data_IF_206183768101
#
_entry.id   IF_206183768101
#
_cell.length_a   1.000
_cell.length_b   1.000
_cell.length_c   1.000
_cell.angle_alpha   90.00
_cell.angle_beta   90.00
_cell.angle_gamma   90.00
#
_symmetry.space_group_name_H-M   'P 1'
#
loop_
_entity.id
_entity.type
_entity.pdbx_description
1 polymer ?
#
# COMPACT_ATOMS: atom_id res chain seq x y z
N UNK A 1 -8.46 63.39 10.14
CA UNK A 1 -9.67 62.30 9.18
C UNK A 1 -8.69 61.14 8.41
N UNK A 2 -8.53 60.02 9.57
CA UNK A 2 -7.99 58.99 8.65
C UNK A 2 -8.83 58.17 7.56
N UNK A 3 -8.08 57.92 6.34
CA UNK A 3 -9.09 56.82 5.64
C UNK A 3 -9.22 56.39 5.67
N UNK A 4 -9.87 55.09 5.37
CA UNK A 4 -10.22 53.64 5.76
C UNK A 4 -9.20 53.14 4.39
N UNK A 5 -8.12 52.54 5.01
CA UNK A 5 -7.07 51.54 4.14
C UNK A 5 -8.02 50.24 3.50
N UNK A 6 -8.77 50.49 2.32
CA UNK A 6 -9.56 50.14 1.44
C UNK A 6 -8.67 48.24 1.17
N UNK A 7 -9.42 47.24 2.08
CA UNK A 7 -8.64 45.82 1.77
C UNK A 7 -8.41 45.51 0.77
N UNK A 8 -7.57 45.52 -0.21
CA UNK A 8 -7.91 45.11 -1.73
C UNK A 8 -7.67 43.81 -1.30
N UNK A 9 -8.83 43.46 -2.63
CA UNK A 9 -9.43 42.38 -3.06
C UNK A 9 -8.88 40.69 -2.68
N UNK A 10 -8.91 40.08 -2.02
CA UNK A 10 -8.23 38.66 -1.38
C UNK A 10 -8.95 37.80 -2.19
N UNK A 11 -10.28 37.90 -2.89
CA UNK A 11 -11.33 36.69 -3.45
C UNK A 11 -10.82 36.29 -4.67
N UNK A 12 -9.96 36.70 -5.89
CA UNK A 12 -9.30 36.38 -6.80
C UNK A 12 -8.40 35.25 -6.09
N UNK A 13 -7.85 34.75 -5.34
CA UNK A 13 -6.81 33.99 -5.18
C UNK A 13 -7.48 32.73 -4.43
N UNK A 14 -8.80 32.82 -4.05
CA UNK A 14 -9.07 31.66 -2.73
C UNK A 14 -9.55 30.45 -3.48
N UNK A 15 -10.44 30.18 -5.06
CA UNK A 15 -10.44 29.20 -5.79
C UNK A 15 -8.83 28.34 -5.64
N UNK A 16 -8.07 29.22 -6.63
CA UNK A 16 -6.66 28.32 -6.70
C UNK A 16 -6.19 27.54 -5.27
N UNK A 17 -5.68 28.35 -4.41
CA UNK A 17 -5.31 28.67 -3.16
C UNK A 17 -5.73 27.14 -2.70
N UNK A 18 -7.01 27.05 -2.51
CA UNK A 18 -7.77 25.88 -2.06
C UNK A 18 -7.58 24.85 -2.37
N UNK A 19 -7.77 24.80 -4.35
CA UNK A 19 -6.97 23.56 -4.62
C UNK A 19 -5.73 23.24 -4.58
N UNK A 20 -4.59 23.96 -4.53
CA UNK A 20 -3.80 23.55 -4.29
C UNK A 20 -3.22 22.78 -3.05
N UNK A 21 -3.63 23.60 -1.50
CA UNK A 21 -3.90 23.39 -0.33
C UNK A 21 -4.63 21.66 -0.48
N UNK A 22 -6.01 21.35 -1.04
CA UNK A 22 -6.01 20.09 -1.26
C UNK A 22 -5.39 19.32 -1.86
N UNK A 23 -5.01 19.52 -3.08
CA UNK A 23 -3.90 18.45 -4.10
C UNK A 23 -2.94 18.51 -3.26
N UNK A 24 -2.15 19.17 -2.89
CA UNK A 24 -0.88 18.72 -2.11
C UNK A 24 -1.06 17.95 -0.69
N UNK A 25 -2.09 18.06 -0.28
CA UNK A 25 -2.46 17.53 1.15
C UNK A 25 -3.06 15.76 0.36
N UNK A 26 -3.83 15.57 -0.18
CA UNK A 26 -4.41 14.91 -0.66
C UNK A 26 -2.78 13.69 -1.16
N UNK A 27 -1.69 14.16 -2.05
CA UNK A 27 -1.00 14.24 -3.03
C UNK A 27 -0.03 13.53 -1.47
N UNK A 28 0.50 14.01 -0.15
CA UNK A 28 0.99 13.91 1.14
C UNK A 28 0.74 12.76 1.67
N UNK A 29 -0.84 12.48 1.83
CA UNK A 29 -1.53 11.15 2.71
C UNK A 29 -1.63 10.22 1.55
N UNK A 30 -1.52 10.32 0.57
CA UNK A 30 -1.39 8.95 -0.58
C UNK A 30 -0.10 8.85 -1.18
N UNK A 31 1.17 9.31 -0.80
CA UNK A 31 2.05 9.03 -0.53
C UNK A 31 2.92 8.30 0.77
N UNK A 32 2.50 8.91 1.68
CA UNK A 32 2.79 8.37 3.05
C UNK A 32 1.96 7.33 3.39
N UNK A 33 0.33 6.74 2.60
CA UNK A 33 -0.25 5.66 2.73
C UNK A 33 0.54 4.76 1.74
N UNK A 34 1.01 5.05 0.85
CA UNK A 34 2.00 4.22 -0.27
C UNK A 34 3.13 3.83 0.39
N UNK A 35 3.91 4.34 1.15
CA UNK A 35 5.42 4.22 1.88
C UNK A 35 5.20 3.11 2.90
N UNK A 36 3.67 2.90 3.90
CA UNK A 36 3.58 1.97 4.54
C UNK A 36 3.32 1.10 4.20
N UNK A 37 2.66 0.71 2.98
CA UNK A 37 1.71 -0.37 2.47
C UNK A 37 3.25 -0.84 1.82
N UNK A 38 4.08 -0.14 1.11
CA UNK A 38 5.79 -0.90 0.36
C UNK A 38 6.41 -1.46 1.72
N UNK A 39 6.42 -0.91 2.47
CA UNK A 39 7.32 -1.23 3.76
C UNK A 39 6.54 -2.52 4.16
N UNK A 40 5.63 -2.25 4.68
CA UNK A 40 4.85 -3.63 5.23
C UNK A 40 4.88 -4.90 4.69
N UNK A 41 4.36 -4.56 3.39
CA UNK A 41 4.23 -5.72 1.81
C UNK A 41 5.91 -6.73 2.09
N UNK A 42 7.05 -5.65 2.07
CA UNK A 42 8.22 -6.43 1.80
C UNK A 42 8.82 -6.75 3.34
N UNK A 43 8.05 -6.29 4.55
CA UNK A 43 8.44 -7.27 5.87
C UNK A 43 7.45 -8.01 5.57
N UNK A 44 6.31 -8.04 5.20
CA UNK A 44 5.47 -9.78 5.22
C UNK A 44 6.61 -10.48 4.44
N UNK A 45 6.57 -10.28 3.20
CA UNK A 45 7.05 -10.78 1.77
C UNK A 45 8.93 -11.64 2.66
N UNK A 46 9.83 -10.90 3.27
CA UNK A 46 10.72 -11.00 4.24
C UNK A 46 10.30 -12.63 5.01
N UNK A 47 9.28 -12.06 5.81
CA UNK A 47 8.81 -13.31 6.63
C UNK A 47 8.30 -14.37 5.59
N UNK A 48 7.30 -14.22 4.90
CA UNK A 48 7.32 -15.73 3.91
C UNK A 48 8.20 -16.28 3.37
N UNK A 49 9.12 -15.40 3.18
CA UNK A 49 10.52 -16.19 2.16
C UNK A 49 10.84 -16.64 3.17
N UNK A 50 11.12 -16.57 4.65
CA UNK A 50 11.41 -17.36 6.04
C UNK A 50 11.55 -18.83 5.64
N UNK A 51 9.84 -18.66 5.26
CA UNK A 51 9.55 -20.37 5.78
C UNK A 51 9.13 -20.83 4.56
N UNK A 52 10.02 -20.11 3.16
CA UNK A 52 9.95 -20.99 2.26
C UNK A 52 11.23 -21.58 1.62
N UNK A 53 11.95 -22.22 2.80
CA UNK A 53 13.17 -22.81 2.70
C UNK A 53 13.15 -24.29 2.08
N UNK A 54 13.79 -25.39 1.15
CA UNK A 54 13.86 -26.60 1.17
C UNK A 54 13.42 -27.08 2.02
N UNK A 55 14.05 -27.04 3.06
CA UNK A 55 13.36 -28.13 4.69
C UNK A 55 12.09 -27.59 4.84
N UNK A 56 11.83 -26.46 4.80
CA UNK A 56 10.37 -26.44 5.11
C UNK A 56 9.19 -26.77 4.52
N UNK A 57 9.53 -26.78 3.02
CA UNK A 57 9.24 -27.59 1.80
C UNK A 57 8.97 -29.11 1.98
N UNK A 58 9.43 -29.27 2.31
CA UNK A 58 9.84 -31.10 2.55
C UNK A 58 9.06 -31.28 3.48
N UNK A 59 9.35 -30.35 4.49
CA UNK A 59 8.16 -30.55 5.88
C UNK A 59 6.64 -30.59 5.86
N UNK A 60 6.41 -29.77 5.27
CA UNK A 60 5.25 -29.38 4.26
C UNK A 60 4.65 -30.38 3.39
N UNK A 61 5.47 -31.03 2.58
CA UNK A 61 5.24 -32.35 1.62
C UNK A 61 5.17 -33.56 2.85
N UNK A 62 5.87 -33.44 3.71
CA UNK A 62 5.75 -35.19 4.85
C UNK A 62 4.15 -35.05 5.17
N UNK A 63 3.57 -33.84 5.40
CA UNK A 63 2.07 -33.86 5.82
C UNK A 63 0.84 -34.34 4.53
N UNK A 64 1.32 -34.57 3.58
CA UNK A 64 0.45 -34.80 2.75
C UNK A 64 1.32 -35.96 2.21
N UNK A 65 2.11 -36.76 2.81
CA UNK A 65 2.72 -38.16 2.60
C UNK A 65 1.40 -38.88 2.33
N UNK A 66 0.93 -39.58 0.90
CA UNK A 66 0.13 -40.97 0.92
C UNK A 66 -1.56 -40.24 0.61
N UNK A 67 -1.37 -38.58 0.11
CA UNK A 67 -2.45 -38.18 -0.18
C UNK A 67 -2.21 -36.88 -0.90
N UNK A 68 -2.98 -37.10 -2.44
CA UNK A 68 -2.81 -35.74 -2.82
C UNK A 68 -3.02 -34.38 -2.44
N UNK A 69 -1.58 -33.84 -2.57
CA UNK A 69 -1.59 -32.04 -2.53
C UNK A 69 -2.07 -31.16 -3.06
N UNK A 70 -3.35 -30.76 -2.52
CA UNK A 70 -4.20 -29.85 -2.77
C UNK A 70 -3.69 -28.59 -4.07
N UNK A 71 -2.39 -28.54 -3.31
CA UNK A 71 -1.77 -27.27 -3.84
C UNK A 71 -1.08 -27.63 -5.17
N UNK A 72 -1.19 -28.65 -5.59
CA UNK A 72 -1.14 -28.91 -7.48
C UNK A 72 -2.37 -29.45 -7.47
N UNK A 73 -3.35 -29.44 -6.98
CA UNK A 73 -4.81 -29.56 -7.53
C UNK A 73 -4.91 -28.32 -8.88
N UNK A 74 -5.44 -28.87 -10.16
CA UNK A 74 -6.19 -27.84 -11.32
C UNK A 74 -6.58 -27.08 -11.19
N UNK A 75 -7.82 -27.45 -10.06
CA UNK A 75 -8.85 -26.24 -9.33
C UNK A 75 -8.16 -24.76 -8.67
N UNK A 76 -7.27 -25.29 -8.19
CA UNK A 76 -6.03 -24.17 -7.66
C UNK A 76 -5.46 -22.85 -8.25
N UNK A 77 -5.92 -22.76 -9.40
CA UNK A 77 -5.78 -21.93 -10.04
C UNK A 77 -4.96 -20.11 -9.69
N UNK A 78 -5.35 -19.99 -8.01
CA UNK A 78 -4.87 -19.16 -7.41
C UNK A 78 -3.60 -19.18 -6.71
N UNK A 79 -2.78 -20.29 -6.93
CA UNK A 79 -2.01 -20.90 -5.87
C UNK A 79 -0.73 -20.55 -6.97
N UNK A 80 -0.20 -19.65 -6.92
CA UNK A 80 0.64 -19.51 -7.70
C UNK A 80 1.91 -19.80 -7.36
N UNK A 81 3.28 -20.09 -8.08
CA UNK A 81 4.33 -20.74 -7.68
C UNK A 81 5.32 -19.54 -8.01
#
# INVERSE_FOLDING_TARGET
>A
MSAPVRAVATARFRKPLLGLMFGTSALGVATYVRSQLVTNSNTMDRFFATYNTPESEASRQKTFQGHPDPRTNILNFLSWK
#
